data_IF_626250017385
#
_entry.id   IF_626250017385
#
_cell.length_a   1.000
_cell.length_b   1.000
_cell.length_c   1.000
_cell.angle_alpha   90.00
_cell.angle_beta   90.00
_cell.angle_gamma   90.00
#
_symmetry.space_group_name_H-M   'P 1'
#
loop_
_entity.id
_entity.type
_entity.pdbx_description
1 polymer ?
#
# COMPACT_ATOMS: atom_id res chain seq x y z
N UNK A 1 -37.21 35.60 29.62
CA UNK A 1 -36.73 33.89 29.97
C UNK A 1 -36.21 33.51 29.20
N UNK A 2 -34.57 33.40 28.70
CA UNK A 2 -33.64 34.04 28.38
C UNK A 2 -32.77 31.63 27.85
N UNK A 3 -33.02 30.87 27.02
CA UNK A 3 -31.92 29.60 27.20
C UNK A 3 -31.34 30.07 25.89
N UNK A 4 -30.09 30.37 26.23
CA UNK A 4 -29.39 30.33 25.32
C UNK A 4 -28.27 29.26 25.40
N UNK A 5 -29.23 28.39 24.33
CA UNK A 5 -28.29 26.29 24.35
C UNK A 5 -27.32 26.84 23.53
N UNK A 6 -26.15 26.80 24.05
CA UNK A 6 -25.09 26.82 22.90
C UNK A 6 -24.50 25.05 22.62
N UNK A 7 -24.73 24.88 21.32
CA UNK A 7 -24.20 23.46 20.89
C UNK A 7 -23.54 23.76 19.58
N UNK A 8 -21.83 23.97 19.79
CA UNK A 8 -21.44 24.26 18.92
C UNK A 8 -20.77 23.00 18.80
N UNK A 9 -21.55 22.33 17.83
CA UNK A 9 -20.67 20.74 17.19
C UNK A 9 -21.56 20.60 15.44
N UNK A 10 -20.80 21.77 14.68
CA UNK A 10 -20.72 21.09 13.08
C UNK A 10 -19.91 21.43 12.38
N UNK A 11 -18.51 21.26 13.02
CA UNK A 11 -17.36 20.91 12.14
C UNK A 11 -16.83 19.93 12.27
N UNK A 12 -17.41 18.99 12.32
CA UNK A 12 -16.54 17.39 12.21
C UNK A 12 -17.66 16.65 10.97
N UNK A 13 -17.39 17.02 9.68
CA UNK A 13 -17.69 16.31 8.49
C UNK A 13 -16.34 16.65 7.21
N UNK A 14 -15.56 16.68 8.04
CA UNK A 14 -14.37 16.77 7.20
C UNK A 14 -13.03 15.85 8.13
N UNK A 15 -12.93 14.79 8.16
CA UNK A 15 -11.87 13.81 8.07
C UNK A 15 -12.41 12.46 7.78
N UNK A 16 -11.57 11.57 7.23
CA UNK A 16 -11.45 10.39 7.42
C UNK A 16 -12.00 9.16 7.84
N UNK A 17 -12.95 8.60 7.04
CA UNK A 17 -13.44 7.35 6.49
C UNK A 17 -13.78 7.15 5.12
N UNK A 18 -14.26 7.95 4.07
CA UNK A 18 -14.27 7.19 2.75
C UNK A 18 -13.06 6.59 1.76
N UNK A 19 -12.32 6.07 2.59
CA UNK A 19 -11.16 5.87 2.06
C UNK A 19 -11.70 3.71 2.10
N UNK A 20 -12.62 3.52 1.14
CA UNK A 20 -12.86 2.01 1.03
C UNK A 20 -12.07 2.35 -0.41
N UNK A 21 -10.90 1.78 -0.24
CA UNK A 21 -9.63 0.90 -1.63
C UNK A 21 -10.79 0.03 -2.22
N UNK A 22 -10.99 0.46 -3.61
CA UNK A 22 -11.73 -0.41 -4.19
C UNK A 22 -10.61 -1.54 -4.75
N UNK A 23 -10.52 -2.29 -3.90
CA UNK A 23 -9.91 -3.57 -4.45
C UNK A 23 -10.36 -3.66 -5.56
N UNK A 24 -9.47 -3.17 -6.89
CA UNK A 24 -9.98 -3.28 -8.23
C UNK A 24 -9.99 -4.89 -8.29
N UNK A 25 -11.21 -5.18 -8.76
CA UNK A 25 -11.14 -6.26 -9.69
C UNK A 25 -10.41 -6.47 -10.69
N UNK A 26 -9.37 -6.57 -10.58
CA UNK A 26 -8.24 -6.91 -11.41
C UNK A 26 -7.94 -8.45 -11.37
N UNK A 27 -8.75 -9.49 -11.70
CA UNK A 27 -8.43 -11.06 -12.43
C UNK A 27 -6.69 -11.25 -12.12
N UNK A 28 -6.83 -11.98 -11.29
CA UNK A 28 -5.72 -13.38 -11.08
C UNK A 28 -4.14 -13.24 -10.75
N UNK A 29 -3.72 -11.90 -10.73
CA UNK A 29 -2.43 -11.72 -10.85
C UNK A 29 -1.92 -10.71 -9.22
N UNK A 30 -1.18 -11.78 -8.14
CA UNK A 30 -0.82 -11.33 -7.09
C UNK A 30 0.15 -9.67 -6.96
N UNK A 31 -0.26 -9.02 -7.70
CA UNK A 31 0.54 -7.93 -7.64
C UNK A 31 0.60 -7.21 -6.25
N UNK A 32 0.12 -6.99 -5.01
CA UNK A 32 -0.09 -6.84 -4.12
C UNK A 32 1.30 -7.00 -3.41
N UNK A 33 0.93 -8.71 -3.51
CA UNK A 33 2.27 -9.36 -3.17
C UNK A 33 3.57 -9.21 -3.24
N UNK A 34 3.51 -9.04 -4.85
CA UNK A 34 4.64 -8.25 -5.59
C UNK A 34 5.27 -6.76 -4.81
N UNK A 35 4.52 -6.22 -4.40
CA UNK A 35 4.46 -4.77 -4.69
C UNK A 35 5.82 -4.80 -2.86
N UNK A 36 4.86 -5.79 -2.24
CA UNK A 36 5.35 -5.76 -0.60
C UNK A 36 6.30 -6.35 -0.73
N UNK A 37 6.99 -7.33 -1.70
CA UNK A 37 7.93 -8.14 -1.86
C UNK A 37 9.24 -7.02 -2.11
N UNK A 38 9.12 -6.12 -3.35
CA UNK A 38 9.73 -5.58 -3.27
C UNK A 38 10.11 -3.79 -2.32
N UNK A 39 9.27 -3.51 -1.72
CA UNK A 39 9.12 -2.77 -0.85
C UNK A 39 10.03 -3.33 -0.04
N UNK A 40 10.08 -4.38 0.77
CA UNK A 40 11.00 -5.51 1.44
C UNK A 40 12.21 -5.48 1.03
N UNK A 41 12.35 -5.75 -0.08
CA UNK A 41 13.95 -6.00 -0.69
C UNK A 41 14.73 -4.08 -0.68
N UNK A 42 13.67 -3.17 -0.86
CA UNK A 42 14.38 -2.35 -1.07
C UNK A 42 14.60 -1.49 0.68
N UNK A 43 13.72 -1.80 0.84
CA UNK A 43 14.36 -1.67 3.32
C UNK A 43 15.11 -2.53 3.15
N UNK A 44 15.60 -3.68 2.99
CA UNK A 44 16.80 -4.44 3.33
C UNK A 44 17.86 -3.58 2.33
N UNK A 45 17.84 -3.08 1.43
CA UNK A 45 18.88 -2.31 0.68
C UNK A 45 19.15 -1.40 1.65
N UNK A 46 18.14 -0.45 1.78
CA UNK A 46 18.23 0.94 2.43
C UNK A 46 19.02 0.85 3.79
N UNK A 47 18.54 -0.24 4.48
CA UNK A 47 19.24 -0.33 5.74
C UNK A 47 20.57 -0.43 5.62
N UNK A 48 21.20 -1.35 4.51
CA UNK A 48 22.75 -1.88 4.04
C UNK A 48 22.85 -3.20 4.62
N UNK A 49 21.41 -4.45 4.95
CA UNK A 49 21.33 -5.50 4.79
C UNK A 49 21.32 -6.50 3.67
N UNK A 50 21.33 -5.92 2.69
CA UNK A 50 21.76 -6.63 1.40
C UNK A 50 22.82 -5.67 0.54
N UNK A 51 22.93 -5.76 -0.43
CA UNK A 51 23.60 -5.72 -1.84
C UNK A 51 23.40 -5.38 -2.90
N UNK A 52 23.60 -4.65 -3.52
CA UNK A 52 22.87 -3.78 -4.71
C UNK A 52 22.67 -4.96 -5.50
N UNK A 53 23.42 -6.11 -6.26
CA UNK A 53 22.98 -7.16 -7.02
C UNK A 53 22.47 -8.05 -6.28
N UNK A 54 22.11 -8.24 -4.75
CA UNK A 54 21.52 -8.91 -4.15
C UNK A 54 20.01 -9.02 -4.23
N UNK A 55 19.83 -7.22 -4.24
CA UNK A 55 18.81 -6.70 -3.93
C UNK A 55 17.73 -7.27 -5.53
N UNK A 56 18.74 -6.84 -6.35
CA UNK A 56 18.57 -7.01 -8.11
C UNK A 56 17.82 -8.41 -8.65
N UNK A 57 18.49 -9.17 -7.70
CA UNK A 57 18.63 -10.76 -8.41
C UNK A 57 16.91 -11.16 -7.86
N UNK A 58 16.76 -10.54 -6.43
CA UNK A 58 15.38 -10.43 -5.98
C UNK A 58 14.19 -10.17 -6.65
N UNK A 59 14.38 -8.92 -7.09
CA UNK A 59 13.44 -8.26 -7.63
C UNK A 59 13.44 -8.79 -8.95
N UNK A 60 14.08 -9.47 -9.64
CA UNK A 60 13.95 -10.01 -11.25
C UNK A 60 13.26 -11.53 -10.86
N UNK A 61 13.66 -12.40 -10.03
CA UNK A 61 13.09 -13.38 -9.32
C UNK A 61 11.64 -13.37 -9.59
N UNK A 62 11.52 -12.02 -8.60
CA UNK A 62 9.77 -11.64 -8.09
C UNK A 62 8.75 -11.19 -9.39
N UNK A 63 9.87 -10.27 -10.35
CA UNK A 63 9.64 -9.77 -11.95
C UNK A 63 9.21 -11.58 -12.87
N UNK A 64 9.94 -12.40 -12.46
CA UNK A 64 9.71 -13.59 -13.59
C UNK A 64 8.54 -14.07 -13.22
N UNK A 65 8.34 -14.84 -12.00
CA UNK A 65 6.91 -15.18 -11.01
C UNK A 65 6.03 -14.33 -11.18
N UNK A 66 6.17 -13.34 -11.27
CA UNK A 66 4.71 -12.08 -11.68
C UNK A 66 4.74 -12.63 -13.56
N UNK A 67 5.42 -12.62 -14.46
CA UNK A 67 4.93 -12.28 -15.34
C UNK A 67 4.66 -13.96 -16.03
N UNK A 68 4.78 -14.79 -14.87
CA UNK A 68 4.34 -16.08 -14.88
C UNK A 68 3.13 -16.11 -14.81
N UNK A 69 2.52 -15.74 -13.89
CA UNK A 69 1.03 -15.44 -13.88
C UNK A 69 0.26 -14.72 -15.11
N UNK A 70 0.58 -14.02 -15.53
CA UNK A 70 0.46 -13.25 -16.56
C UNK A 70 -0.10 -13.84 -18.06
N UNK A 71 0.76 -15.19 -18.08
CA UNK A 71 0.59 -15.46 -19.15
C UNK A 71 -0.76 -16.81 -19.30
#
# INVERSE_FOLDING_TARGET
MSTATVHIEAIAFFHSNRFSPLMSDTDDVDLDQFFRDVDKVYSEYDNGYMDADAALSVIDDHLDALRAQVK
#
